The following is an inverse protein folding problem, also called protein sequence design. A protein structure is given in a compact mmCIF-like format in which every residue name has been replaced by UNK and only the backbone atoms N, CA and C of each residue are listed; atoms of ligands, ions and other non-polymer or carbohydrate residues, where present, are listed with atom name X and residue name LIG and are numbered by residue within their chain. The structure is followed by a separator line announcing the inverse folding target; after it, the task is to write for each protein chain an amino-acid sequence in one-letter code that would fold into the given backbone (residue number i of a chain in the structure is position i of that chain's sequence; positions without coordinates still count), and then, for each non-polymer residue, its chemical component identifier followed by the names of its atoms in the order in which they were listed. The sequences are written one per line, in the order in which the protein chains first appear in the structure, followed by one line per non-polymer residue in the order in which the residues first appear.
data_IF_637463681300
#
_entry.id   IF_637463681300
#
_cell.length_a   1.000
_cell.length_b   1.000
_cell.length_c   1.000
_cell.angle_alpha   90.00
_cell.angle_beta   90.00
_cell.angle_gamma   90.00
#
_symmetry.space_group_name_H-M   'P 1'
#
loop_
_entity.id
_entity.type
_entity.pdbx_description
1 polymer ?
#
# COMPACT_ATOMS: atom_id res chain seq x y z
N UNK A 1 -1.84 3.35 13.39
CA UNK A 1 -1.20 4.32 12.07
C UNK A 1 -1.11 3.04 11.18
N UNK A 2 -1.56 2.75 10.09
CA UNK A 2 -1.35 1.94 8.99
C UNK A 2 -0.29 2.13 8.43
N UNK A 3 0.05 3.64 7.83
CA UNK A 3 0.75 4.05 7.03
C UNK A 3 2.16 4.29 7.42
N UNK A 4 2.65 3.89 8.31
CA UNK A 4 3.89 4.67 8.92
C UNK A 4 4.89 3.80 7.91
N UNK A 5 5.80 4.79 7.86
CA UNK A 5 7.21 3.66 7.63
C UNK A 5 8.29 3.05 7.87
N UNK A 6 8.92 2.32 7.51
CA UNK A 6 9.87 1.78 8.33
C UNK A 6 10.68 2.26 8.41
N UNK A 7 11.24 3.58 7.47
CA UNK A 7 12.63 4.23 7.70
C UNK A 7 11.82 5.10 9.31
N UNK A 8 10.60 5.55 9.26
CA UNK A 8 10.50 6.88 9.82
C UNK A 8 10.61 5.84 11.28
N UNK A 9 10.23 4.13 11.38
CA UNK A 9 11.01 4.02 12.89
C UNK A 9 12.12 3.66 12.96
N UNK A 10 12.73 3.55 12.12
CA UNK A 10 14.42 3.13 12.40
C UNK A 10 15.28 4.45 12.13
N UNK A 11 14.49 5.43 12.15
CA UNK A 11 15.18 7.09 12.80
C UNK A 11 14.58 7.15 13.93
N UNK A 12 13.49 6.58 14.64
CA UNK A 12 13.19 6.72 15.96
C UNK A 12 14.15 6.12 16.86
N UNK A 13 14.49 4.67 15.94
CA UNK A 13 15.16 3.60 17.24
C UNK A 13 16.41 4.49 17.01
N UNK A 14 16.79 4.90 15.96
CA UNK A 14 18.41 5.63 15.52
C UNK A 14 18.50 6.38 16.78
N UNK A 15 17.64 7.24 17.17
CA UNK A 15 17.89 8.73 17.87
C UNK A 15 17.48 8.14 19.67
N UNK A 16 16.80 7.18 19.83
CA UNK A 16 17.27 6.47 21.09
C UNK A 16 18.32 5.68 21.59
N UNK A 17 18.60 5.61 22.38
CA UNK A 17 19.79 4.79 23.50
C UNK A 17 19.39 4.53 24.52
N UNK A 18 20.44 4.24 25.19
CA UNK A 18 20.68 3.89 27.02
C UNK A 18 20.53 5.20 27.37
N UNK A 19 20.61 6.15 27.77
CA UNK A 19 20.57 7.75 28.27
C UNK A 19 19.46 8.63 27.48
N UNK A 20 18.89 8.20 26.33
CA UNK A 20 17.85 8.51 25.64
C UNK A 20 16.46 8.13 25.40
N UNK A 21 15.54 8.64 25.07
CA UNK A 21 14.47 8.21 24.85
C UNK A 21 13.82 8.84 23.55
N UNK A 22 13.39 8.42 22.35
CA UNK A 22 12.99 9.51 21.11
C UNK A 22 11.16 9.25 21.29
N UNK A 23 10.60 10.18 20.71
CA UNK A 23 9.30 10.95 20.71
C UNK A 23 9.15 10.91 18.75
N UNK A 24 8.22 10.15 18.29
CA UNK A 24 7.48 10.63 16.91
C UNK A 24 6.51 11.87 17.24
N UNK A 25 6.58 12.85 16.96
CA UNK A 25 5.99 13.79 16.85
C UNK A 25 5.12 14.25 15.11
N UNK A 26 4.19 15.01 15.62
CA UNK A 26 3.37 15.96 14.21
C UNK A 26 3.21 17.15 14.01
N UNK A 27 3.56 17.49 12.97
CA UNK A 27 2.70 19.24 13.16
C UNK A 27 1.16 19.37 11.91
N UNK A 28 0.48 19.81 12.71
CA UNK A 28 -0.57 19.76 12.65
C UNK A 28 -1.59 21.18 12.46
N UNK A 29 -2.18 21.18 11.18
CA UNK A 29 -2.96 22.73 11.53
C UNK A 29 -4.05 22.82 12.23
N UNK A 30 -5.02 21.59 12.16
CA UNK A 30 -5.53 21.18 13.65
C UNK A 30 -5.12 20.34 14.31
N UNK A 31 -4.71 20.60 15.90
CA UNK A 31 -4.46 19.64 16.40
C UNK A 31 -5.48 19.10 17.60
N UNK A 32 -6.69 19.14 17.43
CA UNK A 32 -7.42 19.12 18.41
C UNK A 32 -7.32 17.74 18.51
N UNK A 33 -7.85 17.36 19.71
CA UNK A 33 -7.79 15.45 20.25
C UNK A 33 -6.52 15.24 20.48
N UNK A 34 -5.29 16.02 19.88
CA UNK A 34 -3.66 15.38 20.34
C UNK A 34 -3.34 15.55 21.74
N UNK A 35 -2.32 14.72 21.99
CA UNK A 35 -1.62 15.48 23.00
C UNK A 35 -0.48 16.46 22.79
N UNK A 36 -0.36 17.79 23.15
CA UNK A 36 0.65 18.81 22.53
C UNK A 36 2.09 18.98 23.41
N UNK A 37 3.00 18.58 22.27
CA UNK A 37 4.16 18.71 22.90
C UNK A 37 4.66 19.73 23.60
N UNK A 38 5.02 20.12 24.80
CA UNK A 38 5.54 21.43 25.46
C UNK A 38 6.80 21.34 24.99
N UNK A 39 7.46 22.59 24.77
CA UNK A 39 8.72 22.33 24.77
C UNK A 39 9.22 23.91 25.37
N UNK A 40 10.68 23.40 25.99
CA UNK A 40 11.34 25.20 26.55
C UNK A 40 11.96 26.05 25.86
N UNK A 41 12.17 27.25 25.90
CA UNK A 41 12.78 28.33 25.14
C UNK A 41 13.91 27.75 24.42
N UNK A 42 14.32 26.83 24.90
CA UNK A 42 15.92 26.11 23.82
C UNK A 42 15.10 25.15 22.81
N UNK A 43 14.04 24.76 22.92
CA UNK A 43 13.47 24.07 21.76
C UNK A 43 13.42 22.67 22.30
N UNK A 44 13.68 22.35 23.81
CA UNK A 44 13.74 20.91 24.33
C UNK A 44 12.28 20.30 24.31
N UNK A 45 12.12 19.09 24.03
CA UNK A 45 10.75 18.77 24.90
C UNK A 45 10.86 18.89 26.39
N UNK A 46 9.69 19.02 27.33
CA UNK A 46 9.25 18.99 28.20
C UNK A 46 8.75 18.01 28.74
N UNK A 47 7.21 18.00 28.22
CA UNK A 47 6.47 17.31 28.77
C UNK A 47 5.38 17.17 27.50
N UNK A 48 4.15 16.11 27.29
CA UNK A 48 3.18 15.61 26.88
C UNK A 48 2.22 16.70 27.88
N UNK A 49 0.78 17.60 27.28
CA UNK A 49 -0.11 17.81 27.80
C UNK A 49 -1.35 17.20 26.56
N UNK A 50 -2.24 16.42 27.22
CA UNK A 50 -3.01 15.74 26.65
C UNK A 50 -4.32 17.09 26.48
N UNK A 51 -5.03 16.93 25.86
CA UNK A 51 -6.16 18.26 24.88
C UNK A 51 -6.90 18.72 26.36
N UNK A 52 -7.57 17.76 27.28
CA UNK A 52 -7.90 17.77 28.43
C UNK A 52 -7.77 18.11 29.53
N UNK A 53 -6.33 18.13 29.61
CA UNK A 53 -5.90 18.84 30.63
C UNK A 53 -4.89 20.19 29.92
N UNK A 54 -4.66 20.78 28.94
CA UNK A 54 -4.19 22.15 28.05
C UNK A 54 -4.73 23.20 28.56
N UNK A 55 -4.02 23.94 29.12
CA UNK A 55 -3.94 25.26 29.31
C UNK A 55 -4.63 26.51 28.21
N UNK A 56 -5.20 27.27 28.05
CA UNK A 56 -5.49 27.78 27.04
C UNK A 56 -4.46 28.45 25.80
N UNK A 57 -3.16 28.40 26.51
CA UNK A 57 -1.41 29.11 25.61
C UNK A 57 -1.32 27.42 24.93
N UNK A 58 -1.32 26.46 25.91
CA UNK A 58 -0.86 24.98 25.34
C UNK A 58 -1.80 24.65 24.45
N UNK A 59 -3.08 24.64 24.18
CA UNK A 59 -4.36 24.94 22.96
C UNK A 59 -3.36 25.23 22.36
N UNK A 60 -2.70 25.94 22.14
CA UNK A 60 -1.99 26.84 20.39
C UNK A 60 -1.01 25.98 20.08
N UNK A 61 -0.51 25.40 20.48
CA UNK A 61 0.70 24.79 20.02
C UNK A 61 0.13 23.56 18.97
N UNK A 62 0.75 23.59 17.77
CA UNK A 62 0.54 22.93 16.48
C UNK A 62 1.32 21.69 16.47
N UNK A 63 2.34 21.63 17.66
CA UNK A 63 2.99 20.09 17.44
C UNK A 63 1.92 18.97 18.03
N UNK A 64 1.94 17.74 17.68
CA UNK A 64 1.03 16.51 18.10
C UNK A 64 2.03 15.75 18.84
N UNK A 65 1.40 14.64 19.83
CA UNK A 65 2.26 13.38 20.00
C UNK A 65 1.26 12.18 19.08
N UNK A 66 2.28 11.59 18.47
CA UNK A 66 1.58 10.75 18.00
C UNK A 66 1.02 9.03 18.50
N UNK A 67 2.07 9.28 20.04
CA UNK A 67 1.87 8.03 21.02
C UNK A 67 3.05 6.68 20.33
N UNK A 68 3.89 7.10 19.31
CA UNK A 68 4.96 6.15 19.02
C UNK A 68 6.24 6.68 19.69
N UNK A 69 6.82 5.51 20.51
CA UNK A 69 8.09 6.75 20.87
C UNK A 69 9.01 5.23 21.37
N UNK A 70 10.17 5.54 21.35
CA UNK A 70 11.28 4.29 21.77
C UNK A 70 12.25 4.47 23.10
N UNK A 71 11.70 3.89 23.89
CA UNK A 71 11.96 4.12 25.24
C UNK A 71 13.03 2.54 26.04
N UNK A 72 13.57 3.30 26.55
CA UNK A 72 15.12 2.13 27.32
C UNK A 72 13.84 1.47 28.51
N UNK A 73 13.82 -0.01 28.02
CA UNK A 73 12.93 -0.88 29.01
C UNK A 73 13.43 -0.75 30.55
N UNK A 74 14.58 -0.94 30.90
CA UNK A 74 15.02 -0.20 32.14
C UNK A 74 14.22 1.10 32.73
N UNK A 75 14.35 2.01 32.07
CA UNK A 75 13.88 3.16 32.54
C UNK A 75 12.63 2.89 32.51
N UNK A 76 11.76 2.36 31.41
CA UNK A 76 10.30 2.31 31.46
C UNK A 76 9.66 1.93 32.27
N UNK A 77 10.11 0.33 33.11
CA UNK A 77 9.33 -0.04 34.12
C UNK A 77 9.47 1.02 35.67
N UNK A 78 10.54 1.43 35.39
CA UNK A 78 10.68 2.62 37.22
C UNK A 78 9.74 4.07 36.69
N UNK A 79 9.30 4.29 35.17
CA UNK A 79 8.21 5.28 35.43
C UNK A 79 6.93 4.96 35.05
N UNK A 80 6.85 3.83 34.96
CA UNK A 80 5.04 2.74 34.96
C UNK A 80 5.15 2.93 36.28
N UNK A 81 6.10 2.47 37.16
CA UNK A 81 4.89 2.07 38.82
C UNK A 81 5.27 4.04 39.41
N UNK A 82 5.73 4.73 38.86
CA UNK A 82 5.33 6.17 39.46
C UNK A 82 3.85 6.89 38.42
N UNK A 83 3.60 6.41 37.68
CA UNK A 83 2.52 7.00 36.75
C UNK A 83 1.26 6.99 38.05
N UNK A 84 0.25 8.03 37.47
CA UNK A 84 -0.68 8.27 38.76
C UNK A 84 -2.05 8.91 37.69
N UNK A 85 -3.00 8.98 38.40
CA UNK A 85 -4.22 9.13 37.46
C UNK A 85 -5.00 10.61 37.84
N UNK A 86 -4.36 11.52 39.06
CA UNK A 86 -5.00 12.56 39.07
C UNK A 86 -4.73 13.94 38.05
N UNK A 87 -5.63 13.33 36.84
CA UNK A 87 -5.57 14.30 35.59
C UNK A 87 -7.25 14.45 35.36
N UNK A 88 -7.83 15.04 34.70
CA UNK A 88 -9.39 15.29 34.14
C UNK A 88 -9.88 14.05 34.00
N UNK A 89 -9.34 13.34 33.04
CA UNK A 89 -9.83 11.65 33.11
C UNK A 89 -9.60 10.92 33.93
N UNK A 90 -8.72 11.03 35.08
CA UNK A 90 -8.20 10.27 36.12
C UNK A 90 -7.86 8.59 35.67
N UNK A 91 -7.68 8.91 34.76
CA UNK A 91 -7.08 7.68 33.69
C UNK A 91 -5.36 7.73 34.05
N UNK A 92 -4.55 6.56 34.29
CA UNK A 92 -3.08 6.69 33.75
C UNK A 92 -2.86 7.21 32.52
N UNK A 93 -1.84 8.08 32.29
CA UNK A 93 -1.56 8.91 31.20
C UNK A 93 -0.10 8.18 31.08
N UNK A 94 0.32 7.52 29.44
CA UNK A 94 1.68 6.46 29.36
C UNK A 94 2.56 8.02 28.68
N UNK A 95 1.89 9.22 28.87
CA UNK A 95 2.54 10.18 27.99
C UNK A 95 3.44 10.97 29.46
N UNK A 96 2.72 10.79 30.70
CA UNK A 96 3.51 11.65 31.56
C UNK A 96 4.73 10.72 32.03
N UNK A 97 4.96 9.68 31.04
CA UNK A 97 6.43 8.95 31.23
C UNK A 97 7.65 10.59 30.86
N UNK A 98 7.10 10.91 29.89
CA UNK A 98 8.17 12.02 28.59
C UNK A 98 8.47 12.97 29.85
N UNK A 99 7.69 13.86 30.68
CA UNK A 99 7.95 14.69 32.12
C UNK A 99 8.98 13.84 33.14
N UNK A 100 8.76 12.29 33.30
CA UNK A 100 9.68 11.73 33.86
C UNK A 100 10.72 11.97 33.56
N UNK A 101 11.14 11.52 32.33
CA UNK A 101 12.20 11.07 31.94
C UNK A 101 13.57 12.29 31.62
N UNK A 102 12.44 13.67 31.52
CA UNK A 102 13.34 14.60 31.45
C UNK A 102 13.41 15.44 32.96
N UNK A 103 12.89 14.91 33.99
CA UNK A 103 13.07 14.68 35.74
C UNK A 103 14.42 14.16 35.91
N UNK A 104 14.20 13.15 35.35
CA UNK A 104 15.35 12.29 35.40
C UNK A 104 16.95 12.59 34.86
N UNK A 105 16.30 13.38 33.94
CA UNK A 105 17.88 13.91 33.18
C UNK A 105 18.47 13.35 31.76
N UNK A 106 17.05 12.11 31.64
CA UNK A 106 17.02 11.87 29.91
C UNK A 106 16.95 12.33 29.22
N UNK A 107 17.42 12.58 28.29
CA UNK A 107 17.01 13.64 26.95
C UNK A 107 15.85 12.71 26.02
N UNK A 108 15.56 13.56 25.50
CA UNK A 108 13.66 13.36 24.86
C UNK A 108 14.04 14.04 23.64
N UNK A 109 14.13 13.07 22.53
CA UNK A 109 14.54 13.28 21.29
C UNK A 109 13.72 13.54 20.34
N UNK A 110 12.72 14.87 20.18
CA UNK A 110 11.52 14.28 19.16
C UNK A 110 12.28 13.99 17.37
N UNK A 111 11.19 13.16 17.03
CA UNK A 111 11.19 13.05 15.45
C UNK A 111 9.92 13.74 14.46
N UNK A 112 10.21 14.76 14.21
CA UNK A 112 8.86 14.94 13.49
C UNK A 112 8.45 14.10 11.93
N UNK A 113 7.29 13.72 12.28
CA UNK A 113 6.92 12.69 11.11
C UNK A 113 6.65 13.54 10.10
N UNK A 114 7.48 13.08 9.19
CA UNK A 114 7.54 13.59 7.27
C UNK A 114 6.42 14.02 6.59
N UNK A 115 5.24 12.98 7.09
CA UNK A 115 3.23 13.89 6.21
C UNK A 115 2.64 13.39 7.79
N UNK A 116 1.98 14.11 7.49
CA UNK A 116 0.47 13.88 8.57
C UNK A 116 -0.15 12.33 8.60
N UNK A 117 0.05 11.92 6.88
CA UNK A 117 -0.60 10.89 6.37
C UNK A 117 0.23 8.93 7.14
N UNK A 118 1.51 9.70 7.65
CA UNK A 118 2.07 8.17 7.93
C UNK A 118 1.59 8.14 9.68
N UNK A 119 0.85 9.19 10.13
CA UNK A 119 0.69 9.13 11.76
C UNK A 119 -0.43 8.93 12.13
N UNK A 120 -1.45 8.67 11.08
CA UNK A 120 -3.12 8.94 11.41
C UNK A 120 -3.77 7.63 12.01
N UNK A 121 -4.37 7.88 12.71
CA UNK A 121 -5.12 7.02 13.63
C UNK A 121 -6.44 6.62 13.07
N UNK A 122 -6.45 5.25 12.91
CA UNK A 122 -8.55 5.01 12.83
C UNK A 122 -8.88 4.41 13.79
N UNK A 123 -9.87 5.39 14.26
CA UNK A 123 -11.00 5.02 14.82
C UNK A 123 -12.66 4.49 14.85
N UNK A 124 -12.67 4.88 13.75
CA UNK A 124 -14.10 4.72 12.89
C UNK A 124 -13.90 4.41 11.36
N UNK A 125 -15.01 4.01 10.52
CA UNK A 125 -15.06 3.79 8.97
C UNK A 125 -14.63 4.71 8.42
N UNK A 126 -15.03 6.33 8.57
CA UNK A 126 -14.68 7.54 8.04
C UNK A 126 -13.17 7.45 7.99
N UNK A 127 -12.81 7.50 9.08
CA UNK A 127 -11.42 7.62 9.07
C UNK A 127 -10.39 6.84 8.32
N UNK A 128 -11.21 5.28 8.26
CA UNK A 128 -10.52 4.30 7.64
C UNK A 128 -10.66 4.49 6.10
N UNK A 129 -12.10 5.15 6.02
CA UNK A 129 -11.64 5.74 4.32
C UNK A 129 -10.88 6.60 3.75
N UNK A 130 -10.32 7.42 4.59
CA UNK A 130 -9.57 8.48 4.36
C UNK A 130 -8.33 7.82 4.31
N UNK A 131 -7.94 7.31 5.45
CA UNK A 131 -6.22 6.38 5.25
C UNK A 131 -6.57 5.35 4.13
N UNK A 132 -7.38 4.89 3.84
CA UNK A 132 -7.57 3.93 2.15
C UNK A 132 -7.01 4.53 1.12
N UNK A 133 -7.71 6.01 1.02
CA UNK A 133 -7.64 6.98 -0.44
C UNK A 133 -6.32 7.48 -0.24
N UNK A 134 -6.34 7.71 0.63
CA UNK A 134 -4.27 8.19 0.84
C UNK A 134 -3.44 7.25 0.32
N UNK A 135 -3.67 5.88 0.82
CA UNK A 135 -2.65 4.69 0.53
C UNK A 135 -2.96 4.13 -0.69
N UNK A 136 -3.69 4.32 -1.15
CA UNK A 136 -3.98 4.79 -2.84
C UNK A 136 -3.40 5.70 -3.59
N UNK A 137 -3.41 6.87 -3.05
CA UNK A 137 -2.73 8.05 -3.82
C UNK A 137 -1.25 7.67 -3.01
N UNK A 138 -0.64 7.46 -2.36
CA UNK A 138 0.93 6.64 -2.68
C UNK A 138 1.53 6.06 -3.41
N UNK A 139 0.59 4.61 -3.40
CA UNK A 139 1.05 3.38 -4.59
C UNK A 139 0.71 4.11 -6.33
N UNK A 140 -0.47 4.94 -6.17
CA UNK A 140 -0.35 5.56 -7.45
C UNK A 140 0.77 6.54 -7.94
N UNK A 141 0.76 7.01 -6.71
CA UNK A 141 2.37 8.61 -6.73
C UNK A 141 3.64 7.28 -7.08
N UNK A 142 3.85 6.45 -6.57
CA UNK A 142 5.08 5.49 -6.55
C UNK A 142 5.34 4.67 -7.78
N UNK A 143 3.73 4.54 -8.38
CA UNK A 143 4.30 3.75 -10.13
C UNK A 143 4.09 4.91 -10.87
N UNK A 144 4.41 6.73 -10.78
CA UNK A 144 4.15 7.35 -11.91
C UNK A 144 5.90 7.60 -11.50
N UNK A 145 6.22 7.72 -10.42
CA UNK A 145 7.74 7.66 -9.83
C UNK A 145 8.59 7.02 -10.80
N UNK A 146 8.10 6.07 -11.27
CA UNK A 146 8.76 4.50 -11.41
C UNK A 146 8.58 4.35 -12.91
N UNK A 147 7.86 5.39 -13.81
CA UNK A 147 7.73 5.35 -15.02
C UNK A 147 6.00 4.84 -15.84
N UNK A 148 5.57 4.63 -15.03
CA UNK A 148 3.97 4.58 -15.04
C UNK A 148 3.42 5.78 -16.11
N UNK A 149 2.33 5.57 -16.55
CA UNK A 149 1.36 6.60 -17.35
C UNK A 149 0.03 6.27 -16.97
N UNK A 150 -0.42 7.04 -16.06
CA UNK A 150 -1.53 6.82 -15.10
C UNK A 150 -2.61 7.43 -15.72
N UNK A 151 -4.34 7.55 -16.30
CA UNK A 151 -4.85 8.07 -17.24
C UNK A 151 -5.76 9.06 -16.26
N UNK A 152 -6.00 7.86 -14.77
CA UNK A 152 -6.51 8.47 -13.31
C UNK A 152 -5.70 7.86 -12.16
N UNK A 153 -4.93 8.89 -11.66
CA UNK A 153 -4.42 8.07 -10.51
C UNK A 153 -5.06 7.93 -9.12
N UNK A 154 -6.56 8.61 -9.28
CA UNK A 154 -7.32 8.32 -7.83
C UNK A 154 -8.25 6.96 -8.44
N UNK A 155 -8.10 6.64 -9.41
CA UNK A 155 -8.78 5.33 -10.20
C UNK A 155 -8.15 3.60 -10.16
N UNK A 156 -6.57 4.06 -9.99
CA UNK A 156 -5.83 2.83 -9.58
C UNK A 156 -5.86 2.17 -8.40
N UNK A 157 -5.72 1.13 -8.19
CA UNK A 157 -5.97 0.64 -6.54
C UNK A 157 -4.81 -0.67 -6.78
N UNK A 158 -4.17 -0.78 -6.07
CA UNK A 158 -2.53 -1.63 -5.74
C UNK A 158 -3.36 -2.11 -4.32
N UNK A 159 -3.67 -3.03 -4.27
CA UNK A 159 -3.73 -4.12 -2.99
C UNK A 159 -2.78 -5.34 -3.42
N UNK A 160 -1.15 -4.82 -2.78
CA UNK A 160 -0.22 -5.61 -3.23
C UNK A 160 0.92 -5.02 -3.60
N UNK A 161 2.24 -5.67 -4.26
CA UNK A 161 3.38 -5.48 -5.11
C UNK A 161 3.03 -5.31 -6.64
N UNK A 162 3.36 -4.26 -6.72
CA UNK A 162 3.41 -4.23 -8.79
C UNK A 162 4.81 -3.49 -9.05
N UNK A 163 5.44 -3.82 -9.73
CA UNK A 163 6.60 -3.66 -10.77
C UNK A 163 6.72 -3.40 -11.93
N UNK A 164 6.98 -2.26 -12.45
CA UNK A 164 6.91 -2.02 -13.61
C UNK A 164 7.86 -2.10 -14.37
N UNK A 165 8.40 -1.88 -15.90
CA UNK A 165 9.12 -1.76 -16.96
C UNK A 165 8.91 0.00 -17.30
N UNK A 166 9.68 0.16 -18.22
CA UNK A 166 9.47 1.34 -18.84
C UNK A 166 8.05 1.56 -19.82
N UNK A 167 7.52 2.83 -19.37
CA UNK A 167 6.21 3.56 -20.90
C UNK A 167 4.78 2.35 -20.79
N UNK A 168 5.12 2.04 -19.25
CA UNK A 168 3.89 1.40 -18.91
C UNK A 168 2.39 2.31 -18.71
N UNK A 169 0.84 1.89 -19.48
CA UNK A 169 0.31 2.85 -19.64
C UNK A 169 -1.14 2.05 -18.80
N UNK A 170 -1.17 2.51 -17.64
CA UNK A 170 -2.79 2.03 -17.29
C UNK A 170 -3.88 2.67 -16.68
N UNK A 171 -4.76 2.73 -17.30
CA UNK A 171 -6.09 3.24 -17.66
C UNK A 171 -6.81 3.15 -16.23
N UNK A 172 -8.31 3.71 -16.29
CA UNK A 172 -8.99 4.00 -14.91
C UNK A 172 -9.57 2.46 -14.21
N UNK A 173 -9.68 2.41 -13.50
CA UNK A 173 -10.52 1.07 -12.37
C UNK A 173 -9.84 0.39 -12.58
N UNK A 174 -8.60 -0.03 -12.73
CA UNK A 174 -7.62 -1.08 -13.09
C UNK A 174 -7.20 -1.30 -11.27
N UNK A 175 -7.58 -2.60 -11.31
CA UNK A 175 -7.00 -3.00 -10.02
C UNK A 175 -5.87 -4.13 -9.59
N UNK A 176 -4.53 -3.74 -9.12
CA UNK A 176 -3.87 -5.08 -8.97
C UNK A 176 -3.88 -5.95 -7.72
N UNK A 177 -3.80 -6.89 -7.47
CA UNK A 177 -4.17 -7.68 -6.36
C UNK A 177 -2.69 -8.69 -6.30
N UNK A 178 -2.37 -8.69 -5.04
CA UNK A 178 -1.24 -9.86 -4.82
C UNK A 178 0.56 -9.33 -5.42
N UNK A 179 1.09 -9.93 -6.29
CA UNK A 179 2.38 -9.62 -6.77
C UNK A 179 2.21 -9.53 -8.25
N UNK A 180 2.66 -8.39 -8.96
CA UNK A 180 1.96 -7.96 -10.24
C UNK A 180 3.25 -7.75 -11.14
N UNK A 181 3.56 -7.98 -12.02
CA UNK A 181 4.74 -7.89 -12.94
C UNK A 181 5.06 -7.30 -14.35
N UNK A 182 5.16 -6.04 -14.88
CA UNK A 182 4.72 -5.46 -15.88
C UNK A 182 5.59 -5.18 -16.50
N UNK A 183 5.94 -5.81 -17.70
CA UNK A 183 7.29 -5.42 -18.55
C UNK A 183 7.07 -4.27 -19.29
N UNK A 184 8.13 -3.59 -20.22
CA UNK A 184 8.06 -2.63 -20.86
C UNK A 184 7.02 -1.99 -21.28
N UNK A 185 6.30 -1.18 -21.80
CA UNK A 185 5.70 -0.75 -22.64
C UNK A 185 4.16 -1.52 -22.69
N UNK A 186 3.87 -2.11 -21.76
CA UNK A 186 2.43 -2.74 -21.28
C UNK A 186 1.49 -1.68 -21.12
N UNK A 187 0.23 -2.44 -21.77
CA UNK A 187 -0.98 -1.61 -21.68
C UNK A 187 -2.00 -2.34 -21.67
N UNK A 188 -2.51 -1.90 -19.77
CA UNK A 188 -3.64 -2.14 -18.83
C UNK A 188 -5.15 -1.05 -19.47
N UNK A 189 -5.85 -1.92 -20.29
CA UNK A 189 -6.93 -1.21 -20.35
C UNK A 189 -8.39 -1.00 -19.12
N UNK A 190 -8.76 0.44 -18.93
CA UNK A 190 -10.10 -0.26 -18.09
C UNK A 190 -10.77 -1.03 -17.23
N UNK A 191 -11.48 -1.11 -16.29
CA UNK A 191 -12.14 -1.90 -15.44
C UNK A 191 -11.20 -3.23 -15.42
N UNK A 192 -10.00 -3.61 -15.98
CA UNK A 192 -9.54 -5.03 -15.54
C UNK A 192 -8.52 -5.11 -14.28
N UNK A 193 -8.97 -6.46 -13.89
CA UNK A 193 -8.54 -6.76 -12.52
C UNK A 193 -6.93 -7.54 -12.98
N UNK A 194 -6.29 -7.61 -12.37
CA UNK A 194 -4.92 -8.65 -12.61
C UNK A 194 -4.23 -8.79 -10.99
N UNK A 195 -4.33 -10.27 -10.54
CA UNK A 195 -3.79 -10.86 -9.29
C UNK A 195 -2.76 -11.79 -9.23
N UNK A 196 -1.46 -11.77 -9.09
CA UNK A 196 -0.73 -12.63 -9.27
C UNK A 196 0.05 -13.08 -10.38
N UNK A 197 0.02 -12.15 -11.57
CA UNK A 197 -0.04 -12.14 -12.60
C UNK A 197 1.59 -11.41 -12.86
N UNK A 198 2.57 -12.22 -13.99
CA UNK A 198 3.58 -11.68 -14.99
C UNK A 198 3.00 -11.15 -16.62
N UNK A 199 3.67 -10.07 -16.76
CA UNK A 199 2.70 -9.77 -17.82
C UNK A 199 4.06 -9.01 -18.47
N UNK A 200 4.81 -9.57 -19.66
CA UNK A 200 6.17 -9.57 -20.14
C UNK A 200 5.58 -8.19 -21.33
N UNK A 201 6.54 -7.64 -21.93
CA UNK A 201 6.83 -6.59 -22.89
C UNK A 201 5.94 -6.27 -23.56
N UNK A 202 5.27 -5.11 -23.87
CA UNK A 202 4.65 -5.13 -25.53
C UNK A 202 3.18 -5.30 -25.53
N UNK A 203 2.55 -6.28 -24.35
CA UNK A 203 1.50 -7.16 -24.28
C UNK A 203 0.30 -5.81 -23.71
N UNK A 204 -0.57 -6.06 -24.56
CA UNK A 204 -1.83 -5.40 -24.57
C UNK A 204 -2.85 -6.55 -23.57
N UNK A 205 -3.31 -5.70 -22.81
CA UNK A 205 -4.64 -6.20 -21.97
C UNK A 205 -5.45 -5.16 -22.23
N UNK A 206 -6.74 -5.82 -23.22
CA UNK A 206 -7.86 -4.81 -23.10
C UNK A 206 -8.82 -4.64 -22.72
N UNK A 207 -10.08 -3.63 -22.25
CA UNK A 207 -10.55 -3.61 -21.24
C UNK A 207 -11.62 -4.74 -20.53
N UNK A 208 -12.18 -4.42 -19.45
CA UNK A 208 -12.52 -5.57 -18.51
C UNK A 208 -11.81 -7.06 -18.85
N UNK A 209 -10.99 -7.05 -18.57
CA UNK A 209 -10.70 -8.27 -18.22
C UNK A 209 -9.91 -9.07 -17.26
N UNK A 210 -10.45 -10.21 -16.74
CA UNK A 210 -9.93 -10.98 -15.79
C UNK A 210 -8.82 -11.89 -15.32
N UNK A 211 -7.33 -11.91 -14.95
CA UNK A 211 -5.98 -12.61 -15.06
C UNK A 211 -6.07 -12.39 -13.42
N UNK A 212 -6.01 -14.24 -13.15
CA UNK A 212 -5.45 -14.50 -12.15
C UNK A 212 -4.23 -15.88 -12.08
N UNK A 213 -3.05 -15.37 -11.61
CA UNK A 213 -1.99 -16.16 -11.23
C UNK A 213 -1.77 -17.25 -12.92
N UNK A 214 -1.87 -15.73 -13.76
CA UNK A 214 -1.31 -16.09 -15.20
C UNK A 214 0.04 -15.14 -15.71
N UNK A 215 0.71 -15.73 -16.44
CA UNK A 215 1.88 -15.49 -17.43
C UNK A 215 1.68 -14.72 -18.55
N UNK A 216 1.61 -13.96 -19.33
CA UNK A 216 1.73 -13.38 -20.34
C UNK A 216 3.13 -13.13 -21.25
N UNK A 217 3.09 -13.82 -21.66
CA UNK A 217 4.45 -13.21 -23.18
C UNK A 217 4.10 -12.13 -24.02
N UNK A 218 5.23 -11.84 -24.48
CA UNK A 218 5.61 -10.40 -25.09
C UNK A 218 5.10 -10.41 -26.58
N UNK A 219 4.33 -8.76 -26.15
CA UNK A 219 3.07 -8.60 -27.48
C UNK A 219 1.85 -9.66 -27.97
N UNK A 220 1.47 -10.06 -26.56
CA UNK A 220 0.31 -11.12 -26.69
C UNK A 220 -1.34 -9.85 -26.71
N UNK A 221 -2.02 -9.93 -27.22
CA UNK A 221 -3.58 -8.96 -26.97
C UNK A 221 -4.34 -10.14 -26.22
N UNK A 222 -4.22 -9.82 -25.08
CA UNK A 222 -6.10 -10.31 -24.01
C UNK A 222 -6.86 -9.01 -24.23
N UNK A 223 -8.20 -10.03 -24.44
CA UNK A 223 -9.15 -9.15 -24.51
C UNK A 223 -10.05 -8.75 -25.42
N UNK A 224 -11.01 -8.16 -25.66
CA UNK A 224 -11.81 -7.26 -23.93
C UNK A 224 -12.57 -8.89 -23.33
N UNK A 225 -12.59 -8.14 -22.04
CA UNK A 225 -13.51 -9.48 -21.50
C UNK A 225 -13.23 -10.85 -21.61
N UNK A 226 -11.90 -10.89 -21.69
CA UNK A 226 -11.07 -12.21 -21.40
C UNK A 226 -10.97 -12.52 -20.01
N UNK A 227 -10.82 -13.75 -19.34
CA UNK A 227 -10.50 -14.33 -18.39
C UNK A 227 -9.21 -15.97 -18.54
N UNK A 228 -8.56 -15.11 -17.63
CA UNK A 228 -6.87 -15.90 -17.69
C UNK A 228 -7.56 -16.55 -16.29
N UNK A 229 -7.66 -17.83 -15.93
CA UNK A 229 -7.40 -18.37 -14.68
C UNK A 229 -6.18 -19.01 -14.30
N UNK A 230 -6.11 -19.65 -12.81
CA UNK A 230 -4.77 -19.73 -12.30
C UNK A 230 -3.83 -21.04 -13.23
N UNK A 231 -2.74 -20.81 -13.38
CA UNK A 231 -1.87 -21.87 -14.16
C UNK A 231 -2.31 -21.55 -15.60
N UNK A 232 -2.77 -20.24 -16.11
CA UNK A 232 -2.71 -19.82 -17.89
C UNK A 232 -1.25 -19.19 -17.71
N UNK A 233 -0.81 -20.45 -19.17
CA UNK A 233 0.61 -19.52 -19.28
C UNK A 233 0.57 -19.30 -21.04
N UNK A 234 0.64 -18.04 -21.33
CA UNK A 234 0.73 -17.21 -22.90
C UNK A 234 1.88 -17.34 -23.71
N UNK A 235 2.39 -18.18 -24.47
CA UNK A 235 3.48 -17.55 -25.15
C UNK A 235 3.92 -15.72 -25.94
N UNK A 236 4.97 -15.82 -26.16
CA UNK A 236 4.28 -14.54 -27.20
C UNK A 236 3.90 -14.08 -28.37
N UNK A 237 3.07 -13.23 -28.59
CA UNK A 237 2.24 -13.02 -30.06
C UNK A 237 0.98 -13.98 -29.88
N UNK A 238 0.70 -13.95 -28.50
CA UNK A 238 -1.08 -14.62 -28.70
C UNK A 238 -1.69 -13.68 -28.31
N UNK A 239 -3.13 -13.88 -29.26
CA UNK A 239 -4.78 -13.45 -29.11
C UNK A 239 -5.56 -14.04 -28.81
N UNK A 240 -6.03 -13.36 -27.13
CA UNK A 240 -7.37 -14.01 -26.36
C UNK A 240 -8.31 -13.35 -26.69
N UNK A 241 -9.24 -13.26 -27.52
CA UNK A 241 -10.33 -12.25 -27.81
C UNK A 241 -11.39 -12.20 -27.13
N UNK A 242 -12.38 -11.50 -27.41
CA UNK A 242 -13.61 -11.35 -26.50
C UNK A 242 -14.53 -12.32 -26.32
N UNK A 243 -14.74 -12.40 -24.60
CA UNK A 243 -15.38 -13.65 -23.91
C UNK A 243 -14.97 -14.68 -24.23
N UNK A 244 -13.51 -14.92 -23.81
CA UNK A 244 -12.40 -16.21 -24.17
C UNK A 244 -12.13 -16.30 -22.47
N UNK A 245 -12.32 -17.64 -22.00
CA UNK A 245 -11.94 -18.13 -21.11
C UNK A 245 -10.76 -19.27 -21.03
N UNK A 246 -9.60 -19.14 -20.49
CA UNK A 246 -8.97 -19.98 -19.87
C UNK A 246 -7.85 -20.42 -19.03
N UNK A 247 -7.49 -21.35 -19.40
CA UNK A 247 -7.48 -22.67 -17.71
C UNK A 247 -6.07 -23.23 -18.11
N UNK A 248 -5.11 -23.45 -16.93
CA UNK A 248 -3.97 -24.17 -17.26
C UNK A 248 -3.76 -24.41 -18.86
N UNK A 249 -3.56 -23.32 -19.66
CA UNK A 249 -2.97 -23.62 -20.94
C UNK A 249 -1.62 -22.78 -21.25
N UNK A 250 -0.86 -23.78 -22.03
CA UNK A 250 -0.10 -23.39 -22.72
C UNK A 250 0.03 -23.45 -23.60
N UNK A 251 0.24 -22.07 -24.33
CA UNK A 251 0.81 -21.74 -26.00
C UNK A 251 1.30 -21.45 -26.69
N UNK A 252 1.30 -21.84 -27.65
CA UNK A 252 2.26 -21.98 -28.47
C UNK A 252 2.74 -20.47 -29.22
N UNK A 253 3.59 -19.67 -29.88
CA UNK A 253 3.75 -18.09 -30.06
C UNK A 253 3.05 -18.52 -31.15
N UNK A 254 1.91 -16.64 -31.02
CA UNK A 254 1.14 -16.52 -32.31
C UNK A 254 0.05 -17.09 -32.42
N UNK A 255 -0.56 -18.14 -30.84
CA UNK A 255 -1.54 -18.95 -31.67
C UNK A 255 -2.92 -17.91 -31.03
N UNK A 256 -3.81 -18.28 -31.80
CA UNK A 256 -5.17 -17.04 -31.95
C UNK A 256 -6.49 -17.99 -31.23
N UNK A 257 -7.33 -17.55 -30.22
CA UNK A 257 -8.24 -17.81 -29.93
C UNK A 257 -9.64 -16.27 -29.42
N UNK A 258 -10.06 -16.11 -30.74
CA UNK A 258 -10.54 -14.59 -30.94
C UNK A 258 -11.82 -14.43 -30.39
N UNK A 259 -12.47 -15.29 -30.17
CA UNK A 259 -13.94 -15.01 -29.67
C UNK A 259 -14.52 -16.17 -29.08
N UNK A 260 -15.92 -16.20 -28.36
CA UNK A 260 -16.74 -16.81 -27.52
C UNK A 260 -15.88 -18.42 -27.28
N UNK A 261 -15.27 -18.67 -26.68
CA UNK A 261 -13.95 -20.22 -25.91
C UNK A 261 -13.67 -20.41 -25.18
N UNK A 262 -14.23 -21.85 -24.39
CA UNK A 262 -13.27 -22.27 -23.50
C UNK A 262 -12.25 -22.82 -23.45
N UNK A 263 -11.08 -22.64 -23.24
CA UNK A 263 -9.96 -23.04 -23.63
C UNK A 263 -9.07 -23.60 -22.07
N UNK A 264 -9.52 -25.13 -21.49
CA UNK A 264 -9.01 -25.59 -20.86
C UNK A 264 -7.71 -26.79 -20.50
N UNK A 265 -6.80 -27.00 -19.68
CA UNK A 265 -6.30 -28.28 -19.64
C UNK A 265 -5.73 -28.89 -20.82
N UNK A 266 -5.33 -27.41 -21.83
CA UNK A 266 -4.81 -27.46 -23.52
C UNK A 266 -3.41 -27.47 -23.40
N UNK A 267 -2.64 -28.02 -24.63
CA UNK A 267 -1.44 -27.62 -25.58
C UNK A 267 -1.86 -27.19 -26.79
N UNK A 268 -1.84 -25.92 -26.95
CA UNK A 268 -1.76 -25.70 -28.35
C UNK A 268 -0.43 -25.48 -28.87
N UNK A 269 -0.34 -25.61 -30.26
CA UNK A 269 0.98 -25.33 -30.76
C UNK A 269 1.12 -23.71 -31.49
N UNK A 270 2.49 -23.30 -32.01
CA UNK A 270 2.35 -22.57 -32.47
C UNK A 270 1.58 -22.05 -33.69
N UNK A 271 1.22 -20.43 -33.99
CA UNK A 271 0.35 -20.28 -34.71
C UNK A 271 -1.14 -21.01 -35.01
N UNK A 272 -1.51 -21.70 -34.13
CA UNK A 272 -2.81 -22.48 -34.54
C UNK A 272 -4.02 -21.38 -34.28
N UNK A 273 -5.57 -21.36 -35.07
CA UNK A 273 -6.45 -20.49 -34.37
C UNK A 273 -7.44 -21.64 -34.17
N UNK A 274 -7.91 -21.09 -33.30
CA UNK A 274 -9.61 -21.50 -32.73
C UNK A 274 -9.88 -20.75 -32.59
N UNK A 275 -11.29 -21.48 -33.10
CA UNK A 275 -12.41 -21.05 -34.36
C UNK A 275 -13.47 -21.07 -32.38
N UNK A 276 -14.24 -19.57 -33.18
CA UNK A 276 -15.61 -19.95 -31.67
C UNK A 276 -15.98 -21.39 -31.72
N UNK A 277 -15.97 -22.19 -30.56
CA UNK A 277 -16.42 -23.14 -30.26
C UNK A 277 -18.09 -23.38 -29.37
N UNK A 278 -19.03 -24.10 -29.56
CA UNK A 278 -19.44 -24.38 -28.70
C UNK A 278 -18.61 -25.28 -27.08
N UNK A 279 -18.87 -24.80 -26.08
CA UNK A 279 -18.09 -25.66 -24.93
C UNK A 279 -17.80 -27.01 -24.89
N UNK A 280 -16.78 -27.53 -25.38
CA UNK A 280 -16.69 -28.65 -25.84
C UNK A 280 -15.79 -28.99 -24.11
N UNK A 281 -15.83 -29.83 -23.25
CA UNK A 281 -15.30 -30.69 -22.23
C UNK A 281 -14.39 -31.45 -22.74
N UNK A 282 -12.72 -30.58 -23.14
CA UNK A 282 -11.81 -31.30 -23.48
C UNK A 282 -11.32 -32.36 -22.30
N UNK A 283 -11.92 -33.85 -22.30
CA UNK A 283 -11.35 -34.71 -21.88
C UNK A 283 -10.32 -34.99 -22.78
N UNK A 284 -8.97 -35.53 -22.21
CA UNK A 284 -7.81 -35.87 -23.04
C UNK A 284 -8.21 -36.87 -23.82
N UNK A 285 -7.82 -36.59 -25.33
CA UNK A 285 -7.93 -37.54 -25.91
C UNK A 285 -6.21 -38.76 -25.81
N UNK A 286 -6.09 -39.33 -25.44
CA UNK A 286 -4.39 -40.64 -25.38
C UNK A 286 -3.66 -40.10 -26.38
#
# INVERSE_FOLDING_TARGET
MPLIRADTLANLLLLAGEDAMSLLTVMLDDPTGYGRIVRDPSGKVLRIVEQKDATPDELTIHEGNTGVMAVPVARLRTWLARLKNSNAQGEYYLTDIIEMAVADGIEVKPLIAPTVAEVLGINDKLQLAEVEAEHRRLRARELMQAGATLIDPARVDVRGSVSIGRDVLIDINVVFEGRVTLGDRVRIGPNSVLRDCDIASDAVIHPNCVLEQASVGSGALIGPFARLRPGAKLADEVHIGNFVEVKKFLDGNGAKANHLAYVGDATVGARVNIGAAPSWPITTVP
#
